data_IF_291632398282
#
_entry.id   IF_291632398282
#
_cell.length_a   1.000
_cell.length_b   1.000
_cell.length_c   1.000
_cell.angle_alpha   90.00
_cell.angle_beta   90.00
_cell.angle_gamma   90.00
#
_symmetry.space_group_name_H-M   'P 1'
#
loop_
_entity.id
_entity.type
_entity.pdbx_description
1 polymer ?
#
# COMPACT_ATOMS: atom_id res chain seq x y z
N UNK A 1 -1.94 22.92 32.37
CA UNK A 1 -2.37 22.64 31.31
C UNK A 1 -2.55 23.08 29.99
N UNK A 2 -1.43 22.49 29.01
CA UNK A 2 -1.06 23.07 27.86
C UNK A 2 -2.58 23.60 27.70
N UNK A 3 -2.53 24.87 26.54
CA UNK A 3 -3.96 24.65 25.67
C UNK A 3 -3.52 24.30 24.63
N UNK A 4 -4.35 23.39 24.16
CA UNK A 4 -4.39 22.81 22.51
C UNK A 4 -5.11 23.82 21.62
N UNK A 5 -4.91 24.35 21.05
CA UNK A 5 -5.41 25.14 19.75
C UNK A 5 -5.76 24.36 18.21
N UNK A 6 -6.51 24.51 17.50
CA UNK A 6 -6.41 23.98 16.02
C UNK A 6 -5.32 24.16 15.35
N UNK A 7 -4.77 23.08 14.91
CA UNK A 7 -3.71 22.91 14.06
C UNK A 7 -2.43 22.59 15.01
N UNK A 8 -2.57 22.68 16.10
CA UNK A 8 -1.40 21.89 17.49
C UNK A 8 -1.09 20.83 16.95
N UNK A 9 0.27 20.49 16.84
CA UNK A 9 0.60 18.94 16.39
C UNK A 9 0.64 18.56 17.72
N UNK A 10 0.13 17.70 18.13
CA UNK A 10 -0.29 16.76 19.48
C UNK A 10 0.74 15.76 19.44
N UNK A 11 1.44 15.24 18.34
CA UNK A 11 2.78 14.12 18.53
C UNK A 11 3.25 13.74 17.04
N UNK A 12 4.19 12.99 17.31
CA UNK A 12 4.55 12.86 16.28
C UNK A 12 5.54 11.75 16.52
N UNK A 13 5.47 10.82 15.53
CA UNK A 13 6.24 9.76 15.99
C UNK A 13 7.96 9.73 15.26
N UNK A 14 8.90 9.04 16.93
CA UNK A 14 10.01 9.05 16.91
C UNK A 14 10.79 8.66 15.52
N UNK A 15 11.96 8.83 15.60
CA UNK A 15 12.65 8.27 14.34
C UNK A 15 12.69 7.04 14.17
N UNK A 16 13.10 6.14 15.55
CA UNK A 16 12.90 4.74 15.37
C UNK A 16 11.45 4.24 15.15
N UNK A 17 10.56 4.86 15.32
CA UNK A 17 9.35 4.31 14.97
C UNK A 17 9.21 4.41 13.46
N UNK A 18 9.53 5.77 13.07
CA UNK A 18 9.75 5.68 11.70
C UNK A 18 10.60 4.67 10.78
N UNK A 19 11.45 4.55 11.17
CA UNK A 19 12.58 3.36 10.68
C UNK A 19 11.91 2.13 10.73
N UNK A 20 11.61 1.54 11.86
CA UNK A 20 10.87 0.44 11.83
C UNK A 20 9.57 -0.15 11.43
N UNK A 21 8.71 1.13 10.95
CA UNK A 21 6.98 1.00 9.94
C UNK A 21 7.05 -0.04 9.17
N UNK A 22 6.09 -0.78 8.96
CA UNK A 22 6.30 -1.39 7.91
C UNK A 22 6.00 -0.59 6.28
N UNK A 23 5.52 0.61 6.90
CA UNK A 23 5.94 1.80 5.81
C UNK A 23 6.92 1.73 4.72
N UNK A 24 8.35 2.16 5.99
CA UNK A 24 9.49 2.42 5.38
C UNK A 24 10.20 1.35 5.03
N UNK A 25 9.36 -0.27 5.78
CA UNK A 25 9.92 -1.41 4.78
C UNK A 25 9.37 -1.45 3.47
N UNK A 26 8.48 -1.17 3.13
CA UNK A 26 7.62 -1.19 1.81
C UNK A 26 8.01 0.06 1.14
N UNK A 27 8.33 0.88 1.30
CA UNK A 27 9.25 1.93 -0.22
C UNK A 27 10.73 1.81 0.18
N UNK A 28 10.72 1.34 0.76
CA UNK A 28 12.69 0.11 0.61
C UNK A 28 12.07 -1.39 -0.64
N UNK A 29 11.64 -1.54 -0.07
CA UNK A 29 11.18 -2.85 -0.95
C UNK A 29 11.14 -2.63 -2.13
N UNK A 30 9.66 -1.40 -2.56
CA UNK A 30 9.59 -0.53 -4.12
C UNK A 30 10.71 -0.19 -4.49
N UNK A 31 12.08 0.16 -3.85
CA UNK A 31 13.02 1.14 -4.44
C UNK A 31 13.61 -0.15 -4.91
N UNK A 32 13.76 -1.58 -4.15
CA UNK A 32 14.53 -2.28 -4.44
C UNK A 32 14.26 -3.38 -5.72
N UNK A 33 12.34 -3.87 -5.58
CA UNK A 33 11.78 -4.37 -7.12
C UNK A 33 10.98 -3.92 -7.90
N UNK A 34 10.92 -2.41 -7.60
CA UNK A 34 9.97 -1.74 -8.94
C UNK A 34 10.63 -0.69 -9.23
N UNK A 35 11.98 -0.11 -8.30
CA UNK A 35 13.04 0.88 -8.75
C UNK A 35 11.94 2.53 -8.87
N UNK A 36 11.08 2.75 -7.61
CA UNK A 36 9.99 3.00 -7.53
C UNK A 36 10.46 3.75 -6.04
N UNK A 37 11.26 5.34 -5.82
CA UNK A 37 11.55 5.78 -5.09
C UNK A 37 10.54 7.14 -4.68
N UNK A 38 10.69 7.64 -3.10
CA UNK A 38 10.08 8.38 -3.22
C UNK A 38 10.33 8.57 -1.34
N UNK A 39 10.15 10.30 -1.70
CA UNK A 39 11.23 11.53 -0.50
C UNK A 39 10.21 11.33 1.05
N UNK A 40 9.14 11.57 0.91
CA UNK A 40 8.05 11.20 2.00
C UNK A 40 6.65 10.55 1.72
N UNK A 41 5.86 10.28 2.63
CA UNK A 41 4.75 9.79 2.41
C UNK A 41 4.08 10.07 1.57
N UNK A 42 3.31 11.60 1.53
CA UNK A 42 2.60 12.36 0.06
C UNK A 42 2.73 11.58 -1.19
N UNK A 43 4.36 11.66 -1.24
CA UNK A 43 4.51 11.39 -2.82
C UNK A 43 4.45 9.56 -2.99
N UNK A 44 4.33 8.65 -2.16
CA UNK A 44 4.10 7.64 -2.06
C UNK A 44 2.41 7.88 -2.31
N UNK A 45 1.88 7.96 -1.34
CA UNK A 45 0.82 8.40 -1.15
C UNK A 45 -0.46 8.79 -2.81
N UNK A 46 0.30 9.70 -3.48
CA UNK A 46 0.07 10.57 -4.76
C UNK A 46 0.43 9.18 -5.58
N UNK A 47 1.67 8.54 -5.93
CA UNK A 47 1.86 7.50 -6.59
C UNK A 47 0.35 6.12 -6.35
N UNK A 48 0.06 6.00 -5.15
CA UNK A 48 -0.85 4.72 -4.75
C UNK A 48 -2.18 5.41 -5.24
N UNK A 49 -2.42 6.23 -5.67
CA UNK A 49 -3.92 6.44 -6.21
C UNK A 49 -3.85 7.04 -8.27
N UNK A 50 -2.77 7.45 -8.16
CA UNK A 50 -2.45 7.44 -9.85
C UNK A 50 -2.33 6.40 -10.58
N UNK A 51 -1.51 5.02 -9.49
CA UNK A 51 -1.33 3.95 -10.50
C UNK A 51 -1.60 2.80 -9.30
N UNK A 52 -3.36 2.82 -9.30
CA UNK A 52 -3.72 1.80 -8.43
C UNK A 52 -3.34 0.33 -8.83
N UNK A 53 -3.43 -0.20 -9.93
CA UNK A 53 -3.31 -1.27 -10.57
C UNK A 53 -1.74 -1.69 -10.06
N UNK A 54 -0.43 -0.72 -10.32
CA UNK A 54 0.85 -0.97 -10.07
C UNK A 54 0.80 -1.17 -8.37
N UNK A 55 0.29 -0.05 -7.56
CA UNK A 55 -0.21 -0.35 -6.42
C UNK A 55 -0.62 -1.50 -5.89
N UNK A 56 -1.41 -1.96 -6.29
CA UNK A 56 -2.28 -2.99 -5.44
C UNK A 56 -1.66 -4.28 -5.93
N UNK A 57 -0.83 -4.60 -7.28
CA UNK A 57 -0.06 -5.86 -7.39
C UNK A 57 1.25 -5.82 -6.46
N UNK A 58 1.81 -4.52 -6.26
CA UNK A 58 2.97 -4.46 -6.03
C UNK A 58 2.67 -4.80 -4.10
N UNK A 59 1.52 -4.49 -3.64
CA UNK A 59 1.10 -5.01 -2.18
C UNK A 59 0.87 -6.39 -1.76
N UNK A 60 0.17 -6.90 -3.14
CA UNK A 60 0.44 -8.85 -3.33
C UNK A 60 1.45 -9.10 -2.81
N UNK A 61 2.43 -8.38 -3.88
CA UNK A 61 3.94 -9.01 -3.76
C UNK A 61 4.71 -8.69 -2.67
N UNK A 62 4.28 -7.53 -2.17
CA UNK A 62 5.21 -7.10 -0.67
C UNK A 62 4.55 -8.14 0.40
N UNK A 63 3.36 -8.49 0.38
CA UNK A 63 2.86 -9.45 0.98
C UNK A 63 2.89 -11.13 1.71
N UNK A 64 3.67 -11.08 0.01
CA UNK A 64 4.50 -12.64 -0.84
C UNK A 64 2.66 -13.62 -0.91
N UNK A 65 1.41 -13.16 -0.93
CA UNK A 65 -0.14 -13.46 -0.95
C UNK A 65 0.06 -14.53 -1.98
N UNK A 66 -0.34 -16.15 -1.78
CA UNK A 66 -0.08 -16.76 -2.91
C UNK A 66 -1.86 -16.87 -3.10
N UNK A 67 -2.05 -17.43 -4.66
CA UNK A 67 -2.86 -17.32 -5.59
C UNK A 67 -2.98 -18.96 -6.55
N UNK A 68 -3.78 -19.72 -6.29
CA UNK A 68 -4.00 -21.57 -6.79
C UNK A 68 -4.09 -20.31 -8.81
N UNK A 69 -4.87 -19.18 -8.87
CA UNK A 69 -4.78 -18.65 -10.03
C UNK A 69 -4.76 -17.41 -10.20
N UNK A 70 -3.33 -16.71 -11.12
CA UNK A 70 -3.48 -15.42 -11.07
C UNK A 70 -4.50 -14.72 -11.73
N UNK A 71 -4.98 -13.18 -11.13
CA UNK A 71 -5.50 -12.05 -11.86
C UNK A 71 -5.11 -11.98 -13.37
N UNK A 72 -6.52 -11.91 -14.20
CA UNK A 72 -6.50 -11.19 -15.77
C UNK A 72 -5.91 -9.79 -15.68
N UNK A 73 -6.22 -9.02 -14.80
CA UNK A 73 -5.88 -7.76 -14.32
C UNK A 73 -6.08 -7.83 -13.38
N UNK A 74 -5.79 -6.50 -12.50
CA UNK A 74 -5.72 -5.61 -11.21
C UNK A 74 -6.83 -5.30 -10.85
N UNK A 75 -7.50 -4.61 -11.61
CA UNK A 75 -8.27 -4.02 -11.68
C UNK A 75 -9.28 -3.57 -12.71
N UNK A 76 -10.30 -3.72 -12.99
CA UNK A 76 -10.91 -4.51 -14.64
C UNK A 76 -11.98 -3.26 -14.45
N UNK A 77 -12.66 -2.91 -13.73
CA UNK A 77 -13.56 -1.86 -13.75
C UNK A 77 -13.91 -0.84 -12.18
N UNK A 78 -13.77 0.21 -12.78
CA UNK A 78 -13.34 1.54 -11.55
C UNK A 78 -14.50 1.80 -11.08
N UNK A 79 -15.46 1.81 -11.70
CA UNK A 79 -16.92 2.50 -11.63
C UNK A 79 -17.47 2.08 -10.22
N UNK A 80 -18.21 2.89 -9.23
CA UNK A 80 -18.88 2.86 -8.38
C UNK A 80 -20.40 3.06 -8.43
N UNK A 81 -20.90 2.07 -7.46
CA UNK A 81 -20.49 0.76 -6.85
C UNK A 81 -20.43 -0.68 -7.90
N UNK A 82 -19.58 -1.56 -7.57
CA UNK A 82 -19.45 -2.98 -8.61
C UNK A 82 -18.06 -2.74 -8.65
N UNK A 83 -16.83 -1.63 -7.90
CA UNK A 83 -15.40 -2.12 -8.88
C UNK A 83 -15.04 -3.09 -8.72
N UNK A 84 -14.37 -4.53 -9.72
CA UNK A 84 -14.17 -5.47 -10.02
C UNK A 84 -12.59 -5.81 -10.02
N UNK A 85 -12.08 -5.92 -8.79
CA UNK A 85 -10.96 -6.39 -8.78
C UNK A 85 -10.13 -7.46 -8.70
N UNK A 86 -8.85 -7.79 -9.08
CA UNK A 86 -8.27 -9.21 -9.29
C UNK A 86 -9.16 -10.14 -9.86
N UNK A 87 -10.22 -10.01 -11.20
CA UNK A 87 -10.71 -10.60 -11.84
C UNK A 87 -10.12 -12.21 -12.35
N UNK A 88 -10.74 -13.20 -12.10
CA UNK A 88 -9.80 -14.50 -12.46
C UNK A 88 -9.27 -15.15 -11.41
N UNK A 89 -8.62 -14.41 -10.25
CA UNK A 89 -7.50 -14.89 -9.22
C UNK A 89 -8.41 -15.42 -8.58
N UNK A 90 -7.69 -16.60 -7.99
CA UNK A 90 -8.45 -17.68 -6.34
C UNK A 90 -7.49 -18.09 -5.33
N UNK A 91 -8.14 -17.58 -4.38
CA UNK A 91 -7.21 -18.01 -3.51
C UNK A 91 -8.18 -18.30 -2.50
N UNK A 92 -6.97 -18.94 -1.37
CA UNK A 92 -7.69 -19.10 0.05
C UNK A 92 -7.49 -18.56 0.63
N UNK A 93 -8.49 -17.44 2.02
CA UNK A 93 -8.31 -16.72 2.50
C UNK A 93 -7.16 -17.45 4.09
N UNK A 94 -7.80 -18.28 4.66
CA UNK A 94 -7.18 -19.30 5.66
C UNK A 94 -5.68 -19.87 5.79
N UNK A 95 -5.36 -19.77 4.09
CA UNK A 95 -3.91 -20.22 3.55
C UNK A 95 -3.25 -18.98 3.79
N UNK A 96 -3.71 -18.05 4.11
CA UNK A 96 -2.75 -16.50 3.48
C UNK A 96 -2.84 -15.56 4.75
N UNK A 97 -3.42 -16.47 6.38
CA UNK A 97 -3.54 -16.27 7.35
C UNK A 97 -2.42 -16.66 8.57
#
# INVERSE_FOLDING_TARGET
>A
MKQVTEGSLLWSPTDAVQANANLTRYMRWLAENHNLHFDNYPDLWQWSVDQIDDFWESIWHFFELRWSHSPETILADRTMPGAEWFPGARLNYAENI
#
